data_IF_932573861313
#
_entry.id   IF_932573861313
#
_cell.length_a   1.000
_cell.length_b   1.000
_cell.length_c   1.000
_cell.angle_alpha   90.00
_cell.angle_beta   90.00
_cell.angle_gamma   90.00
#
_symmetry.space_group_name_H-M   'P 1'
#
loop_
_entity.id
_entity.type
_entity.pdbx_description
1 polymer ?
#
# COMPACT_ATOMS: atom_id res chain seq x y z
N UNK A 1 -11.31 -9.16 13.54
CA UNK A 1 -9.65 -9.42 13.77
C UNK A 1 -8.87 -10.05 12.58
N UNK A 2 -9.52 -8.88 11.35
CA UNK A 2 -9.03 -9.93 10.24
C UNK A 2 -7.97 -9.54 9.22
N UNK A 3 -7.22 -8.51 9.63
CA UNK A 3 -6.06 -8.01 9.27
C UNK A 3 -5.08 -8.74 9.40
N UNK A 4 -5.08 -9.61 10.64
CA UNK A 4 -4.11 -10.23 10.98
C UNK A 4 -3.50 -11.90 10.11
N UNK A 5 -4.90 -12.45 9.99
CA UNK A 5 -4.92 -13.12 9.00
C UNK A 5 -4.39 -13.46 7.36
N UNK A 6 -4.39 -11.82 7.24
CA UNK A 6 -4.11 -11.94 5.55
C UNK A 6 -2.60 -11.61 5.67
N UNK A 7 -1.54 -11.25 6.90
CA UNK A 7 -0.57 -11.81 6.58
C UNK A 7 0.18 -12.74 6.48
N UNK A 8 -0.17 -14.00 6.73
CA UNK A 8 -0.06 -14.94 6.21
C UNK A 8 -0.02 -15.68 5.16
N UNK A 9 -0.94 -15.22 4.35
CA UNK A 9 -1.36 -15.61 2.99
C UNK A 9 -0.48 -15.96 1.91
N UNK A 10 -0.64 -16.57 0.99
CA UNK A 10 0.28 -17.19 0.22
C UNK A 10 0.58 -15.75 -0.80
N UNK A 11 1.89 -15.40 -1.40
CA UNK A 11 1.83 -14.51 -1.79
C UNK A 11 1.87 -14.72 -3.73
N UNK A 12 1.36 -14.11 -4.16
CA UNK A 12 1.04 -14.57 -6.03
C UNK A 12 1.55 -13.17 -6.64
N UNK A 13 2.06 -13.74 -8.03
CA UNK A 13 2.02 -12.44 -9.12
C UNK A 13 0.46 -12.24 -9.96
N UNK A 14 0.35 -11.00 -10.01
CA UNK A 14 -0.69 -10.47 -10.61
C UNK A 14 -0.18 -9.63 -11.60
N UNK A 15 -1.05 -9.04 -12.53
CA UNK A 15 -0.91 -8.32 -13.66
C UNK A 15 -1.98 -7.34 -13.52
N UNK A 16 -2.05 -6.01 -13.74
CA UNK A 16 -2.62 -5.20 -13.99
C UNK A 16 -3.35 -5.07 -14.97
N UNK A 17 -4.80 -5.61 -15.13
CA UNK A 17 -5.49 -5.50 -16.95
C UNK A 17 -6.41 -4.16 -16.84
N UNK A 18 -7.09 -3.13 -15.86
CA UNK A 18 -7.35 -1.91 -16.02
C UNK A 18 -6.87 -1.34 -14.48
N UNK A 19 -6.74 0.14 -14.47
CA UNK A 19 -6.67 1.40 -14.17
C UNK A 19 -7.04 2.21 -14.40
N UNK A 20 -8.49 2.65 -13.05
CA UNK A 20 -9.28 3.87 -13.28
C UNK A 20 -8.69 5.10 -12.51
N UNK A 21 -8.57 6.27 -12.86
CA UNK A 21 -8.37 7.39 -11.53
C UNK A 21 -9.70 7.94 -12.15
N UNK A 22 -10.22 8.75 -10.89
CA UNK A 22 -11.48 9.66 -10.79
C UNK A 22 -11.63 10.65 -9.57
N UNK A 23 -11.47 11.79 -9.78
CA UNK A 23 -11.85 12.84 -8.69
C UNK A 23 -13.46 12.93 -8.35
N UNK A 24 -14.04 12.57 -6.37
CA UNK A 24 -14.75 12.53 -5.83
C UNK A 24 -15.24 13.98 -5.73
N UNK A 25 -16.08 14.20 -6.20
CA UNK A 25 -16.83 15.75 -6.42
C UNK A 25 -17.33 16.46 -5.15
N UNK A 26 -17.83 14.91 -3.87
CA UNK A 26 -17.91 15.41 -2.72
C UNK A 26 -16.59 16.01 -2.10
N UNK A 27 -15.69 15.29 -1.90
CA UNK A 27 -14.51 15.78 -1.23
C UNK A 27 -13.32 15.73 -1.26
N UNK A 28 -13.50 16.29 -3.03
CA UNK A 28 -11.95 16.96 -4.04
C UNK A 28 -11.38 15.69 -4.22
N UNK A 29 -11.09 14.53 -3.34
CA UNK A 29 -10.20 13.51 -3.28
C UNK A 29 -10.30 12.57 -4.16
N UNK A 30 -8.86 12.32 -5.33
CA UNK A 30 -8.58 11.80 -6.26
C UNK A 30 -8.47 10.02 -5.85
N UNK A 31 -9.36 9.19 -6.67
CA UNK A 31 -10.09 7.95 -6.28
C UNK A 31 -9.20 6.97 -7.34
N UNK A 32 -8.71 5.79 -7.20
CA UNK A 32 -8.37 5.01 -7.77
C UNK A 32 -8.72 3.76 -8.03
N UNK A 33 -9.10 3.12 -8.95
CA UNK A 33 -10.12 1.55 -8.99
C UNK A 33 -8.88 0.84 -9.56
N UNK A 34 -8.52 -0.42 -9.61
CA UNK A 34 -7.47 -1.28 -10.13
C UNK A 34 -8.13 -2.19 -10.34
N UNK A 35 -8.21 -3.19 -11.36
CA UNK A 35 -8.26 -4.57 -11.81
C UNK A 35 -7.20 -5.44 -12.14
N UNK A 36 -7.14 -6.35 -11.76
CA UNK A 36 -5.88 -7.35 -11.77
C UNK A 36 -6.30 -8.66 -12.04
N UNK A 37 -5.65 -9.56 -12.61
CA UNK A 37 -5.60 -11.02 -12.85
C UNK A 37 -4.61 -11.70 -12.52
N UNK A 38 -4.77 -12.86 -11.74
CA UNK A 38 -3.74 -13.74 -11.40
C UNK A 38 -3.82 -15.11 -11.76
N UNK A 39 -3.30 -16.20 -11.39
CA UNK A 39 -3.09 -17.50 -11.45
C UNK A 39 -2.77 -18.22 -10.28
N UNK A 40 -3.49 -19.21 -9.92
CA UNK A 40 -2.97 -20.38 -8.76
C UNK A 40 -3.38 -21.69 -9.51
N UNK A 41 -2.60 -21.94 -9.64
CA UNK A 41 -2.32 -23.52 -10.35
C UNK A 41 -2.47 -23.26 -11.86
N UNK A 42 -3.10 -24.03 -12.56
CA UNK A 42 -4.13 -23.79 -13.37
C UNK A 42 -5.40 -22.81 -13.68
N UNK A 43 -5.54 -22.62 -12.71
CA UNK A 43 -7.13 -21.29 -12.45
C UNK A 43 -6.71 -20.12 -12.88
N UNK A 44 -7.11 -19.48 -13.52
CA UNK A 44 -6.77 -17.53 -13.30
C UNK A 44 -7.82 -16.84 -12.82
N UNK A 45 -7.83 -15.77 -11.80
CA UNK A 45 -9.18 -15.32 -11.06
C UNK A 45 -8.72 -13.92 -11.73
N UNK A 46 -9.94 -13.27 -11.51
CA UNK A 46 -9.43 -11.67 -11.28
C UNK A 46 -10.15 -10.95 -10.63
N UNK A 47 -9.64 -10.01 -9.88
CA UNK A 47 -9.94 -9.00 -8.93
C UNK A 47 -9.46 -7.64 -9.05
N UNK A 48 -10.81 -6.85 -8.44
CA UNK A 48 -10.71 -5.30 -7.76
C UNK A 48 -10.41 -5.02 -6.36
N UNK A 49 -10.49 -5.69 -5.61
CA UNK A 49 -10.02 -5.85 -4.17
C UNK A 49 -8.65 -5.20 -4.06
N UNK A 50 -8.56 -4.00 -3.10
CA UNK A 50 -7.27 -3.50 -2.61
C UNK A 50 -7.09 -4.24 -1.47
N UNK A 51 -7.90 -4.12 -0.77
CA UNK A 51 -7.85 -4.77 0.97
C UNK A 51 -9.40 -5.51 1.04
N UNK A 52 -9.59 -6.09 2.17
CA UNK A 52 -10.60 -6.72 2.55
C UNK A 52 -11.36 -6.41 2.62
N UNK A 53 -11.70 -4.76 2.80
CA UNK A 53 -12.97 -4.09 3.01
C UNK A 53 -13.23 -3.18 1.62
N UNK A 54 -11.60 -2.43 1.13
CA UNK A 54 -11.77 -1.44 0.45
C UNK A 54 -11.25 -2.05 -1.32
N UNK A 55 -12.07 -1.95 -2.28
CA UNK A 55 -11.81 -1.80 -3.54
C UNK A 55 -11.19 -0.53 -3.86
N UNK A 56 -11.50 0.70 -3.40
CA UNK A 56 -10.97 1.76 -4.35
C UNK A 56 -10.44 2.59 -3.39
N UNK A 57 -8.86 3.09 -4.05
CA UNK A 57 -8.27 4.04 -2.64
C UNK A 57 -8.45 5.62 -3.13
N UNK A 58 -8.76 6.18 -2.28
CA UNK A 58 -8.64 7.70 -2.40
C UNK A 58 -7.67 8.35 -1.88
N UNK A 59 -7.20 9.45 -2.25
CA UNK A 59 -6.00 10.27 -1.86
C UNK A 59 -6.27 11.75 -2.12
N UNK A 60 -6.03 12.99 -0.97
CA UNK A 60 -5.92 14.14 -1.22
C UNK A 60 -5.37 14.43 -2.07
N UNK A 61 -4.01 14.38 -2.17
CA UNK A 61 -3.30 14.44 -3.23
C UNK A 61 -2.94 14.22 -4.52
N UNK A 62 -3.19 14.38 -5.29
CA UNK A 62 -3.41 14.52 -7.01
C UNK A 62 -2.20 13.86 -7.23
N UNK A 63 -0.75 14.58 -6.62
CA UNK A 63 0.59 13.84 -6.93
C UNK A 63 0.82 12.07 -6.82
N UNK A 64 0.34 11.76 -5.81
CA UNK A 64 -0.29 10.56 -5.21
C UNK A 64 -0.61 9.56 -6.31
N UNK A 65 -1.96 10.03 -6.10
CA UNK A 65 -2.97 9.22 -6.98
C UNK A 65 -2.02 9.26 -8.76
N UNK A 66 -1.73 10.41 -9.14
CA UNK A 66 -0.77 10.43 -10.42
C UNK A 66 0.70 9.53 -10.84
N UNK A 67 1.18 9.43 -9.92
CA UNK A 67 2.30 8.03 -8.82
C UNK A 67 1.67 7.05 -9.42
N UNK A 68 0.38 6.60 -8.33
CA UNK A 68 0.26 5.15 -8.56
C UNK A 68 -0.62 5.04 -10.09
N UNK A 69 -1.17 6.18 -10.56
CA UNK A 69 -1.90 5.77 -11.94
C UNK A 69 -0.89 4.90 -12.76
N UNK A 70 0.10 6.15 -12.81
CA UNK A 70 1.62 5.41 -13.51
C UNK A 70 2.02 4.48 -13.41
N UNK A 71 2.31 4.38 -12.34
CA UNK A 71 3.29 2.60 -11.99
C UNK A 71 2.60 1.68 -12.01
N UNK A 72 1.03 1.42 -11.88
CA UNK A 72 0.11 0.54 -12.35
C UNK A 72 -0.50 0.63 -13.81
N UNK A 73 -0.27 0.71 -14.64
CA UNK A 73 -0.47 1.04 -15.86
C UNK A 73 -1.46 -0.38 -16.34
N UNK A 74 -1.77 -0.75 -17.14
CA UNK A 74 -2.42 -2.41 -17.75
C UNK A 74 -1.13 -3.00 -18.04
N UNK A 75 -0.62 -4.28 -17.26
CA UNK A 75 0.75 -5.20 -18.06
C UNK A 75 1.40 -4.75 -16.49
N UNK A 76 1.20 -4.24 -15.86
CA UNK A 76 2.14 -4.23 -14.86
C UNK A 76 1.78 -5.04 -13.78
N UNK A 77 3.13 -5.93 -13.42
CA UNK A 77 3.21 -6.79 -12.86
C UNK A 77 3.65 -6.49 -11.31
N UNK A 78 2.25 -7.19 -10.19
CA UNK A 78 1.75 -6.83 -8.79
C UNK A 78 2.05 -8.02 -8.15
N UNK A 79 1.96 -7.73 -6.70
CA UNK A 79 2.36 -8.57 -5.60
C UNK A 79 0.92 -8.67 -4.96
N UNK A 80 0.46 -9.61 -4.82
CA UNK A 80 -0.82 -9.90 -4.23
C UNK A 80 -0.58 -10.93 -3.22
N UNK A 81 -1.85 -11.16 -2.43
CA UNK A 81 -1.95 -11.88 -1.25
C UNK A 81 -3.61 -12.68 -1.65
N UNK A 82 -3.46 -14.05 -1.59
CA UNK A 82 -4.32 -14.37 -1.60
C UNK A 82 -5.36 -15.66 -0.70
N UNK A 83 -6.25 -15.65 -0.40
CA UNK A 83 -7.21 -16.43 0.56
C UNK A 83 -6.63 -18.09 0.48
N UNK A 84 -5.61 -18.88 0.78
CA UNK A 84 -5.39 -20.47 0.46
C UNK A 84 -6.89 -21.10 0.55
N UNK A 85 -8.15 -20.85 1.15
CA UNK A 85 -9.34 -21.11 1.35
C UNK A 85 -10.24 -21.07 0.24
N UNK A 86 -10.20 -20.08 0.04
CA UNK A 86 -10.91 -19.25 -1.18
C UNK A 86 -10.11 -18.34 -1.99
N UNK A 87 -9.53 -19.11 -2.63
CA UNK A 87 -8.65 -18.40 -4.48
C UNK A 87 -9.22 -17.31 -5.03
N UNK A 88 -10.57 -17.18 -4.96
CA UNK A 88 -11.25 -15.94 -5.29
C UNK A 88 -10.77 -14.56 -4.49
N UNK A 89 -10.41 -14.94 -3.18
CA UNK A 89 -10.76 -13.77 -2.14
C UNK A 89 -8.86 -13.25 -2.45
N UNK A 90 -8.99 -12.13 -3.04
CA UNK A 90 -7.36 -11.55 -2.77
C UNK A 90 -7.83 -10.05 -2.51
N UNK A 91 -5.93 -9.80 -1.57
CA UNK A 91 -5.82 -8.09 -1.52
C UNK A 91 -4.45 -8.04 -2.15
N UNK A 92 -4.28 -6.84 -2.69
CA UNK A 92 -2.94 -5.98 -2.71
C UNK A 92 -2.25 -5.68 -1.80
N UNK A 93 -0.88 -6.59 -2.13
CA UNK A 93 -0.05 -5.38 -1.34
C UNK A 93 0.88 -4.50 -1.87
N UNK A 94 0.17 -3.37 -1.29
CA UNK A 94 0.33 -2.35 -1.93
C UNK A 94 1.74 -1.97 -0.35
N UNK A 95 3.46 -2.62 -0.83
CA UNK A 95 4.35 -1.89 0.23
C UNK A 95 4.57 -1.10 -0.23
N UNK A 96 3.27 0.82 0.41
CA UNK A 96 4.04 2.22 0.31
C UNK A 96 4.27 2.10 1.70
N UNK A 97 6.00 1.90 2.13
CA UNK A 97 5.64 2.40 2.90
C UNK A 97 6.51 4.41 2.85
N UNK A 98 5.92 4.95 2.96
CA UNK A 98 6.00 6.09 2.80
C UNK A 98 7.48 6.91 2.81
N UNK A 99 7.91 7.46 1.94
CA UNK A 99 8.91 7.96 2.41
C UNK A 99 9.05 9.10 3.57
N UNK A 100 7.77 9.62 3.75
CA UNK A 100 7.51 10.39 5.05
C UNK A 100 7.61 9.78 6.42
N UNK A 101 7.47 8.20 6.42
CA UNK A 101 7.50 7.52 7.41
C UNK A 101 9.11 7.42 8.04
N UNK A 102 9.40 7.39 6.90
CA UNK A 102 11.46 7.85 7.35
C UNK A 102 11.70 9.02 8.19
N UNK A 103 11.18 9.89 7.82
CA UNK A 103 11.63 11.52 7.81
C UNK A 103 11.54 11.70 9.09
N UNK A 104 10.09 11.15 10.24
CA UNK A 104 9.71 11.14 10.99
C UNK A 104 10.43 10.24 12.24
N UNK A 105 11.08 8.87 11.69
CA UNK A 105 11.66 7.98 12.36
C UNK A 105 13.35 8.97 12.78
N UNK A 106 13.96 9.22 11.42
CA UNK A 106 15.36 10.14 11.54
C UNK A 106 14.83 11.84 12.44
N UNK A 107 14.11 12.20 12.25
CA UNK A 107 13.77 13.62 13.25
C UNK A 107 13.20 12.77 14.82
N UNK A 108 12.90 11.86 14.87
CA UNK A 108 12.98 11.12 16.64
C UNK A 108 14.12 10.99 16.92
N UNK A 109 14.82 10.06 16.44
CA UNK A 109 16.35 10.02 16.56
C UNK A 109 17.16 10.72 16.81
N UNK A 110 17.11 11.92 16.20
CA UNK A 110 17.65 13.12 15.83
C UNK A 110 17.57 13.91 17.70
N UNK A 111 16.27 14.00 17.54
CA UNK A 111 16.06 14.43 19.54
C UNK A 111 16.26 14.00 20.35
N UNK A 112 16.19 12.26 20.25
CA UNK A 112 16.33 11.25 21.16
C UNK A 112 18.15 12.25 21.55
N UNK A 113 19.23 11.79 20.24
CA UNK A 113 20.66 12.18 20.15
C UNK A 113 20.35 13.20 20.76
N UNK A 114 20.22 14.36 20.21
CA UNK A 114 20.02 15.70 20.85
C UNK A 114 20.00 15.67 22.37
N UNK A 115 18.84 14.93 23.38
CA UNK A 115 18.74 15.11 24.81
C UNK A 115 20.01 14.20 25.19
N UNK A 116 20.48 13.36 25.28
CA UNK A 116 21.36 12.32 25.62
C UNK A 116 22.80 13.47 25.51
N UNK A 117 22.99 13.90 24.36
CA UNK A 117 24.51 14.73 24.42
C UNK A 117 24.27 15.92 25.19
N UNK A 118 23.10 16.42 25.44
CA UNK A 118 22.75 17.97 26.70
C UNK A 118 22.41 17.39 27.62
N UNK A 119 21.94 15.71 28.00
CA UNK A 119 22.21 15.78 29.75
C UNK A 119 23.74 15.11 30.13
N UNK A 120 24.69 14.92 29.01
CA UNK A 120 26.10 14.62 29.43
C UNK A 120 27.11 15.94 29.55
N UNK A 121 26.57 16.42 28.36
CA UNK A 121 27.38 17.98 28.73
C UNK A 121 27.08 19.24 29.81
N UNK A 122 25.85 19.08 30.92
CA UNK A 122 25.21 18.93 31.88
C UNK A 122 25.42 18.57 32.85
N UNK A 123 26.65 17.31 33.06
CA UNK A 123 26.99 16.36 33.90
C UNK A 123 28.48 16.69 33.91
N UNK A 124 29.04 17.07 32.87
CA UNK A 124 30.11 17.32 32.62
C UNK A 124 31.23 18.99 33.08
N UNK A 125 29.91 19.79 33.45
CA UNK A 125 30.04 21.03 34.00
C UNK A 125 30.53 21.24 35.85
#
# INVERSE_FOLDING_TARGET
MDKLASTSWPVAHAEVSTIDLRKRVKSGAWCIELRYHYRVGEHRFSSTRLSLTTRVACYRDKQVADALFRRFQPGAGIAIRYDPSDPETSIVYLDDVDFSDFIFLILTAAFLGAGIILIKGTARR
#
